data_IF_538691375565
#
_entry.id   IF_538691375565
#
_cell.length_a   1.000
_cell.length_b   1.000
_cell.length_c   1.000
_cell.angle_alpha   90.00
_cell.angle_beta   90.00
_cell.angle_gamma   90.00
#
_symmetry.space_group_name_H-M   'P 1'
#
loop_
_entity.id
_entity.type
_entity.pdbx_description
1 polymer ?
#
# COMPACT_ATOMS: atom_id res chain seq x y z
N UNK A 1 51.23 -35.52 22.87
CA UNK A 1 50.96 -33.99 22.85
C UNK A 1 51.08 -33.71 21.86
N UNK A 2 49.70 -32.66 20.62
CA UNK A 2 49.72 -31.63 20.64
C UNK A 2 51.04 -30.44 20.17
N UNK A 3 50.36 -29.95 18.95
CA UNK A 3 50.95 -28.94 18.19
C UNK A 3 50.95 -29.04 16.99
N UNK A 4 49.74 -29.14 16.45
CA UNK A 4 49.19 -27.01 15.81
C UNK A 4 49.82 -26.72 14.04
N UNK A 5 49.50 -26.85 13.08
CA UNK A 5 49.58 -26.56 12.19
C UNK A 5 48.57 -26.27 11.05
N UNK A 6 48.03 -24.66 11.09
CA UNK A 6 46.62 -24.37 10.89
C UNK A 6 45.91 -24.69 9.46
N UNK A 7 44.38 -25.01 9.62
CA UNK A 7 43.69 -25.13 8.51
C UNK A 7 43.36 -23.67 8.07
N UNK A 8 43.23 -23.10 6.53
CA UNK A 8 43.45 -22.09 5.81
C UNK A 8 41.95 -22.37 5.99
N UNK A 9 40.47 -21.65 6.53
CA UNK A 9 39.55 -21.44 6.71
C UNK A 9 39.16 -20.64 5.57
N UNK A 10 38.19 -21.30 4.09
CA UNK A 10 37.30 -20.55 2.85
C UNK A 10 36.47 -19.87 3.70
N UNK A 11 37.09 -18.42 4.07
CA UNK A 11 35.83 -17.60 4.11
C UNK A 11 35.08 -17.84 2.99
N UNK A 12 33.50 -17.76 2.88
CA UNK A 12 32.04 -18.23 2.32
C UNK A 12 31.98 -16.38 2.26
N UNK A 13 31.69 -15.98 0.74
CA UNK A 13 30.92 -14.38 0.97
C UNK A 13 30.40 -14.12 1.85
N UNK A 14 31.31 -12.31 2.32
CA UNK A 14 30.06 -12.14 3.35
C UNK A 14 28.53 -12.05 2.81
N UNK A 15 27.16 -12.76 3.11
CA UNK A 15 25.72 -12.51 2.93
C UNK A 15 25.23 -11.09 3.38
N UNK A 16 25.14 -10.40 2.93
CA UNK A 16 24.97 -8.54 3.05
C UNK A 16 23.31 -8.83 3.79
N UNK A 17 23.15 -7.82 4.55
CA UNK A 17 22.36 -8.16 5.32
C UNK A 17 20.98 -7.86 4.44
N UNK A 18 20.07 -8.49 5.16
CA UNK A 18 18.85 -9.14 4.29
C UNK A 18 17.77 -7.69 3.71
N UNK A 19 17.31 -7.87 2.68
CA UNK A 19 15.96 -6.85 2.44
C UNK A 19 14.98 -7.16 3.22
N UNK A 20 15.07 -6.28 4.45
CA UNK A 20 13.89 -6.37 5.55
C UNK A 20 13.16 -5.09 4.89
N UNK A 21 11.94 -5.28 4.20
CA UNK A 21 11.31 -4.40 3.62
C UNK A 21 10.73 -3.38 4.36
N UNK A 22 11.39 -2.57 4.19
CA UNK A 22 10.97 -1.46 5.14
C UNK A 22 9.52 -0.71 4.96
N UNK A 23 9.24 -0.62 6.15
CA UNK A 23 7.59 -0.15 6.25
C UNK A 23 7.35 0.54 6.42
N UNK A 24 7.99 2.22 5.94
CA UNK A 24 7.79 3.69 6.27
C UNK A 24 6.68 4.00 6.15
N UNK A 25 5.73 4.28 7.50
CA UNK A 25 4.89 5.15 7.98
C UNK A 25 3.29 4.85 7.46
N UNK A 26 2.32 4.90 7.83
CA UNK A 26 1.49 4.44 7.52
C UNK A 26 0.80 4.03 6.13
N UNK A 27 1.53 3.24 4.94
CA UNK A 27 1.43 3.28 4.35
C UNK A 27 1.45 4.67 3.20
N UNK A 28 2.66 5.28 3.54
CA UNK A 28 3.02 6.28 2.84
C UNK A 28 4.18 5.77 2.10
N UNK A 29 4.20 5.06 1.27
CA UNK A 29 5.07 4.31 0.50
C UNK A 29 5.68 5.04 -0.76
N UNK A 30 7.21 5.06 -1.16
CA UNK A 30 7.49 5.12 -2.57
C UNK A 30 6.25 4.54 -3.60
N UNK A 31 5.76 5.64 -4.47
CA UNK A 31 5.92 4.64 -5.71
C UNK A 31 6.39 4.85 -6.86
N UNK A 32 7.04 3.88 -7.48
CA UNK A 32 8.45 3.81 -8.45
C UNK A 32 7.51 3.72 -10.10
N UNK A 33 7.79 4.23 -11.36
CA UNK A 33 9.24 5.29 -10.91
C UNK A 33 8.77 6.78 -10.57
N UNK A 34 7.28 7.19 -10.45
CA UNK A 34 6.67 8.29 -10.20
C UNK A 34 8.02 8.84 -9.10
N UNK A 35 8.18 8.25 -8.13
CA UNK A 35 8.66 8.53 -6.69
C UNK A 35 7.48 9.38 -6.27
N UNK A 36 6.87 9.38 -5.92
CA UNK A 36 5.08 10.20 -5.39
C UNK A 36 5.03 9.05 -4.25
N UNK A 37 4.46 9.87 -3.36
CA UNK A 37 3.67 9.07 -2.13
C UNK A 37 2.32 8.16 -2.76
N UNK A 38 2.40 6.91 -2.33
CA UNK A 38 0.99 6.12 -2.69
C UNK A 38 -0.03 6.85 -1.88
N UNK A 39 0.11 6.70 -0.94
CA UNK A 39 -1.25 7.29 0.13
C UNK A 39 -1.99 8.43 -0.58
N UNK A 40 -0.61 9.53 -0.19
CA UNK A 40 -0.91 10.69 -0.58
C UNK A 40 -0.62 12.01 -2.07
N UNK A 41 -0.21 10.80 -3.16
CA UNK A 41 0.64 11.68 -4.19
C UNK A 41 1.54 13.14 -4.18
N UNK A 42 2.01 13.38 -2.96
CA UNK A 42 3.10 14.10 -3.28
C UNK A 42 4.17 13.70 -3.20
N UNK A 43 5.18 14.00 -3.82
CA UNK A 43 6.55 13.96 -4.07
C UNK A 43 6.88 13.45 -2.71
N UNK A 44 7.69 11.95 -3.18
CA UNK A 44 7.94 10.65 -1.83
C UNK A 44 9.64 11.38 -1.27
N UNK A 45 9.97 11.92 -0.27
CA UNK A 45 9.28 11.61 1.07
C UNK A 45 8.27 12.90 1.36
N UNK A 46 7.06 12.34 1.24
CA UNK A 46 6.18 13.39 1.45
C UNK A 46 6.18 13.45 3.53
N UNK A 47 5.80 14.31 4.25
CA UNK A 47 5.81 14.61 5.18
C UNK A 47 5.49 13.55 5.87
N UNK A 48 4.48 13.01 6.00
CA UNK A 48 4.16 11.57 6.57
C UNK A 48 4.97 10.50 6.78
N UNK A 49 4.97 10.32 5.74
CA UNK A 49 6.34 9.14 5.20
C UNK A 49 7.71 9.43 5.95
N UNK A 50 8.31 10.92 6.16
CA UNK A 50 9.45 11.26 6.81
C UNK A 50 9.34 11.03 8.36
N UNK A 51 8.19 11.13 8.98
CA UNK A 51 7.55 11.19 10.32
C UNK A 51 7.72 9.62 10.58
N UNK A 52 7.17 8.68 9.61
CA UNK A 52 7.21 6.91 9.74
C UNK A 52 8.61 6.69 9.44
N UNK A 53 9.50 7.35 8.67
CA UNK A 53 10.85 6.75 8.76
C UNK A 53 11.59 7.36 10.31
N UNK A 54 11.21 8.50 10.34
CA UNK A 54 11.86 9.01 11.77
C UNK A 54 11.27 7.86 13.06
N UNK A 55 10.25 7.34 12.91
CA UNK A 55 9.34 6.17 14.20
C UNK A 55 9.99 4.90 14.06
N UNK A 56 10.38 4.51 12.65
CA UNK A 56 10.51 3.75 12.50
C UNK A 56 11.84 2.68 12.60
N UNK A 57 13.20 3.38 12.26
CA UNK A 57 14.46 3.92 12.62
C UNK A 57 14.96 4.98 14.00
N UNK A 58 13.68 4.79 14.52
CA UNK A 58 14.12 5.72 15.54
C UNK A 58 15.46 4.97 16.62
N UNK A 59 16.57 5.85 17.04
CA UNK A 59 17.65 5.23 17.83
C UNK A 59 19.10 5.11 16.89
N UNK A 60 18.24 4.95 15.52
CA UNK A 60 19.44 4.13 14.33
C UNK A 60 19.30 4.96 13.17
N UNK A 61 20.01 6.17 13.45
CA UNK A 61 19.75 7.39 12.03
C UNK A 61 21.14 6.81 11.04
N UNK A 62 21.86 6.30 11.24
CA UNK A 62 23.12 5.27 10.07
C UNK A 62 21.95 4.51 9.19
N UNK A 63 21.27 3.71 9.36
CA UNK A 63 20.38 2.75 8.97
C UNK A 63 19.32 3.35 8.04
N UNK A 64 18.95 4.75 8.60
CA UNK A 64 17.71 5.81 8.20
C UNK A 64 18.70 6.44 6.64
N UNK A 65 19.79 6.77 7.28
CA UNK A 65 20.20 7.62 6.01
C UNK A 65 21.23 6.21 4.70
N UNK A 66 21.60 5.24 5.17
CA UNK A 66 21.69 3.82 4.00
C UNK A 66 20.51 3.97 3.08
N UNK A 67 19.08 4.19 4.16
CA UNK A 67 18.01 3.22 3.50
C UNK A 67 17.82 4.51 2.14
N UNK A 68 17.46 5.92 2.49
CA UNK A 68 17.38 7.15 2.09
C UNK A 68 18.27 7.09 0.81
N UNK A 69 19.74 6.56 0.85
CA UNK A 69 20.82 6.98 0.25
C UNK A 69 20.56 5.94 -1.16
N UNK A 70 20.40 4.60 -0.08
CA UNK A 70 19.81 3.65 -1.58
C UNK A 70 18.32 4.26 -2.42
N UNK A 71 17.03 4.97 -1.21
CA UNK A 71 16.52 4.89 -2.50
C UNK A 71 16.43 6.27 -3.34
N UNK A 72 17.65 7.06 -3.10
CA UNK A 72 17.82 8.26 -3.61
C UNK A 72 18.75 7.67 -5.17
N UNK A 73 19.80 7.07 -4.99
CA UNK A 73 19.99 6.04 -5.63
C UNK A 73 19.07 5.86 -6.76
N UNK A 74 18.30 5.17 -6.39
CA UNK A 74 17.69 4.63 -7.31
C UNK A 74 16.42 5.75 -8.13
N UNK A 75 16.10 6.84 -7.51
CA UNK A 75 15.15 8.07 -7.95
C UNK A 75 16.13 8.72 -8.67
N UNK A 76 17.35 8.81 -8.88
CA UNK A 76 18.21 9.58 -9.40
C UNK A 76 18.60 8.32 -11.17
N UNK A 77 18.91 7.15 -11.01
CA UNK A 77 18.34 6.58 -12.02
C UNK A 77 17.04 6.62 -13.09
N UNK A 78 16.14 6.98 -12.16
CA UNK A 78 14.90 6.56 -13.05
C UNK A 78 13.87 8.33 -13.11
N UNK A 79 14.19 9.10 -12.81
CA UNK A 79 14.10 10.51 -12.56
C UNK A 79 15.19 11.37 -13.47
N UNK A 80 14.81 11.78 -14.85
CA UNK A 80 16.04 12.45 -15.67
C UNK A 80 15.92 13.69 -15.68
N UNK A 81 14.63 14.56 -14.92
CA UNK A 81 15.16 15.74 -14.79
C UNK A 81 14.53 16.49 -13.56
N UNK A 82 14.77 15.35 -12.13
CA UNK A 82 14.35 16.24 -11.08
C UNK A 82 15.49 16.87 -10.36
N UNK A 83 15.11 17.74 -10.00
CA UNK A 83 16.49 18.95 -9.33
C UNK A 83 16.43 18.52 -7.42
N UNK A 84 17.14 18.97 -6.90
CA UNK A 84 17.06 18.59 -5.73
C UNK A 84 16.81 17.36 -4.86
N UNK A 85 16.80 16.24 -5.79
CA UNK A 85 16.69 14.91 -5.02
C UNK A 85 17.56 14.75 -4.02
N UNK A 86 18.45 15.38 -3.80
CA UNK A 86 19.87 14.76 -2.31
C UNK A 86 19.11 15.50 -1.59
N UNK A 87 18.46 17.10 -1.64
CA UNK A 87 17.79 17.95 -0.62
C UNK A 87 16.66 17.06 -0.37
N UNK A 88 15.98 16.66 -1.05
CA UNK A 88 14.61 16.44 -0.89
C UNK A 88 14.41 14.75 0.11
N UNK A 89 15.33 13.89 -0.19
CA UNK A 89 15.83 12.99 0.20
C UNK A 89 16.13 12.78 2.11
N UNK A 90 17.54 12.84 1.56
CA UNK A 90 18.53 13.65 2.88
C UNK A 90 18.25 14.91 3.79
N UNK A 91 17.81 16.13 3.14
CA UNK A 91 18.07 17.28 3.73
C UNK A 91 17.29 17.58 4.84
N UNK A 92 16.14 16.91 5.27
CA UNK A 92 15.48 16.69 6.28
C UNK A 92 15.62 15.76 7.36
N UNK A 93 16.54 14.90 6.98
CA UNK A 93 17.09 13.15 7.63
C UNK A 93 18.36 14.21 8.58
N UNK A 94 19.15 15.20 7.97
CA UNK A 94 20.25 15.67 8.58
C UNK A 94 20.25 16.56 9.17
N UNK A 95 20.16 16.34 10.84
CA UNK A 95 20.44 17.64 11.75
C UNK A 95 20.89 18.46 11.62
N UNK A 96 20.65 20.21 11.23
CA UNK A 96 20.90 21.35 11.39
C UNK A 96 21.10 21.20 13.03
N UNK A 97 22.17 21.84 13.67
CA UNK A 97 22.41 21.99 15.30
C UNK A 97 21.15 22.39 16.27
N UNK A 98 20.99 22.30 16.99
CA UNK A 98 19.91 22.90 17.67
C UNK A 98 18.25 22.89 17.04
N UNK A 99 17.43 22.05 17.95
CA UNK A 99 15.95 21.68 18.19
C UNK A 99 15.28 21.05 16.82
N UNK A 100 15.36 19.39 17.33
CA UNK A 100 14.48 19.16 16.31
C UNK A 100 12.89 19.42 16.59
N UNK A 101 12.35 19.81 15.63
CA UNK A 101 11.13 20.35 15.78
C UNK A 101 10.35 21.34 16.34
N UNK A 102 9.99 22.85 15.91
CA UNK A 102 9.27 23.86 16.62
C UNK A 102 8.14 22.74 16.91
N UNK A 103 7.60 22.37 18.84
CA UNK A 103 6.35 22.05 18.53
C UNK A 103 5.66 23.80 18.92
N UNK A 104 4.87 24.36 18.24
CA UNK A 104 3.42 25.22 18.98
C UNK A 104 3.40 24.47 20.51
N UNK A 105 3.69 25.25 21.27
CA UNK A 105 3.28 24.84 22.93
C UNK A 105 1.63 25.57 23.12
N UNK A 106 1.08 25.87 22.48
CA UNK A 106 -0.11 26.33 23.12
C UNK A 106 -0.99 25.08 23.15
N UNK A 107 -1.55 25.25 24.41
CA UNK A 107 -2.40 23.88 25.49
C UNK A 107 -4.24 24.11 24.65
N UNK A 108 -4.12 22.96 23.22
CA UNK A 108 -5.16 23.70 22.47
C UNK A 108 -4.91 22.18 21.53
N UNK A 109 -4.42 20.96 21.30
CA UNK A 109 -4.34 20.24 20.45
C UNK A 109 -6.07 19.38 20.47
N UNK A 110 -6.48 20.35 19.74
CA UNK A 110 -7.89 19.72 19.20
C UNK A 110 -7.50 18.85 18.50
N UNK A 111 -8.55 17.70 18.81
CA UNK A 111 -8.07 16.25 17.94
C UNK A 111 -8.88 16.33 16.91
N UNK A 112 -8.20 16.72 15.88
CA UNK A 112 -8.28 17.04 13.95
C UNK A 112 -9.35 15.58 13.67
N UNK A 113 -9.84 15.26 13.02
CA UNK A 113 -10.54 13.79 12.29
C UNK A 113 -10.21 14.01 11.42
N UNK A 114 -9.17 14.84 10.78
CA UNK A 114 -8.43 14.69 9.04
C UNK A 114 -6.89 15.23 9.80
N UNK A 115 -6.76 14.04 8.85
CA UNK A 115 -5.09 13.92 9.10
C UNK A 115 -4.10 15.34 8.73
N UNK A 116 -3.48 15.47 9.83
CA UNK A 116 -2.78 16.72 9.87
C UNK A 116 -1.79 16.71 8.78
N UNK A 117 -1.44 15.80 8.15
CA UNK A 117 -0.03 15.49 6.94
C UNK A 117 -1.09 15.29 5.43
N UNK A 118 -2.36 15.38 5.88
CA UNK A 118 -2.81 15.23 4.31
C UNK A 118 -2.65 16.25 3.46
N UNK A 119 -1.99 16.08 2.08
CA UNK A 119 -2.15 17.25 0.94
C UNK A 119 -3.18 18.05 0.91
N UNK A 120 -3.84 19.19 1.33
CA UNK A 120 -5.22 19.87 1.38
C UNK A 120 -5.60 19.54 -0.29
N UNK A 121 -6.72 19.94 -0.38
CA UNK A 121 -7.39 19.72 -1.40
C UNK A 121 -6.96 20.49 -2.77
N UNK A 122 -6.83 21.48 -2.48
CA UNK A 122 -6.18 22.71 -3.45
C UNK A 122 -4.63 22.09 -3.91
N UNK A 123 -3.60 21.42 -3.61
CA UNK A 123 -2.35 21.11 -3.86
C UNK A 123 -2.50 19.77 -4.01
N UNK A 124 -3.29 19.16 -4.34
CA UNK A 124 -3.27 17.82 -4.45
C UNK A 124 -3.60 17.91 -6.25
N UNK A 125 -3.14 16.54 -7.17
CA UNK A 125 -3.06 16.83 -8.70
C UNK A 125 -4.48 17.13 -8.85
N UNK A 126 -4.47 17.69 -10.22
CA UNK A 126 -5.74 17.70 -10.55
C UNK A 126 -6.62 16.29 -10.57
N UNK A 127 -5.59 15.74 -11.72
CA UNK A 127 -6.12 13.86 -11.83
C UNK A 127 -6.58 13.54 -10.22
N UNK A 128 -5.67 13.04 -9.41
CA UNK A 128 -6.39 13.02 -7.74
C UNK A 128 -7.57 13.50 -7.91
N UNK A 129 -7.57 14.91 -7.53
CA UNK A 129 -9.22 15.91 -7.07
C UNK A 129 -10.08 15.42 -8.55
N UNK A 130 -9.81 14.72 -9.46
CA UNK A 130 -11.10 14.70 -10.42
C UNK A 130 -11.06 12.85 -9.54
N UNK A 131 -10.58 12.07 -9.83
CA UNK A 131 -10.54 10.42 -9.43
C UNK A 131 -11.54 10.63 -7.77
N UNK A 132 -11.22 11.69 -7.38
CA UNK A 132 -11.89 11.66 -5.45
C UNK A 132 -13.70 12.75 -5.77
N UNK A 133 -14.22 12.91 -7.57
CA UNK A 133 -15.22 13.39 -7.40
C UNK A 133 -15.61 12.07 -8.20
N UNK A 134 -15.43 10.85 -8.40
CA UNK A 134 -15.42 9.83 -8.77
C UNK A 134 -16.32 8.88 -7.62
N UNK A 135 -17.41 8.86 -7.16
CA UNK A 135 -18.41 7.35 -6.51
C UNK A 135 -18.07 6.40 -6.80
N UNK A 136 -16.95 5.41 -6.08
CA UNK A 136 -16.24 4.02 -6.11
C UNK A 136 -16.59 3.16 -5.13
N UNK A 137 -17.20 2.02 -5.72
CA UNK A 137 -17.16 0.43 -4.73
C UNK A 137 -16.35 0.54 -4.10
N UNK A 138 -15.86 0.44 -2.58
CA UNK A 138 -15.21 -0.77 -1.83
C UNK A 138 -15.18 -2.09 -2.18
N UNK A 139 -14.26 -2.82 -2.70
CA UNK A 139 -13.99 -4.04 -2.62
C UNK A 139 -12.83 -4.58 -1.81
N UNK A 140 -12.73 -6.06 -1.48
CA UNK A 140 -11.68 -6.56 -1.08
C UNK A 140 -11.04 -7.03 -2.14
N UNK A 141 -9.99 -7.90 -2.30
CA UNK A 141 -9.03 -8.17 -3.28
C UNK A 141 -8.52 -9.44 -2.80
N UNK A 142 -8.06 -10.58 -2.68
CA UNK A 142 -7.26 -11.70 -2.09
C UNK A 142 -7.09 -12.84 -3.09
N UNK A 143 -6.27 -13.38 -2.39
CA UNK A 143 -5.27 -14.31 -3.64
C UNK A 143 -5.23 -15.58 -2.36
N UNK A 144 -4.95 -17.02 -2.89
CA UNK A 144 -4.14 -17.82 -2.34
C UNK A 144 -2.82 -17.67 -1.85
N UNK A 145 -2.83 -17.72 -0.64
CA UNK A 145 -1.01 -17.80 -0.04
C UNK A 145 -1.15 -16.48 1.02
N UNK A 146 -2.36 -16.56 1.77
CA UNK A 146 -3.49 -15.48 2.11
C UNK A 146 -2.58 -13.82 1.81
N UNK A 147 -3.15 -13.37 0.69
CA UNK A 147 -2.73 -11.96 0.81
C UNK A 147 -4.14 -11.12 0.33
N UNK A 148 -3.74 -9.76 0.47
CA UNK A 148 -5.43 -9.03 0.07
C UNK A 148 -5.08 -7.22 0.18
N UNK A 149 -5.88 -6.79 -0.92
CA UNK A 149 -6.20 -5.23 -1.07
C UNK A 149 -7.14 -5.10 -1.00
N UNK A 150 -7.52 -3.67 -0.79
CA UNK A 150 -8.28 -2.88 -0.90
C UNK A 150 -8.30 -2.00 -1.40
N UNK A 151 -9.69 -2.21 -2.89
CA UNK A 151 -9.19 -1.84 -4.43
C UNK A 151 -10.75 -1.29 -4.46
N UNK A 152 -10.96 -0.06 -4.74
CA UNK A 152 -11.65 1.09 -5.17
C UNK A 152 -11.65 1.16 -6.99
N UNK A 153 -11.30 0.52 -7.68
CA UNK A 153 -10.92 0.89 -9.10
C UNK A 153 -11.91 -0.13 -9.65
N UNK A 154 -12.41 -1.37 -9.19
CA UNK A 154 -12.82 -2.31 -9.91
C UNK A 154 -14.08 -2.47 -10.54
N UNK A 155 -14.09 -3.06 -11.82
CA UNK A 155 -14.97 -2.64 -13.01
C UNK A 155 -15.68 -3.65 -13.47
N UNK A 156 -17.15 -4.05 -13.72
CA UNK A 156 -17.36 -5.33 -13.91
C UNK A 156 -17.99 -5.34 -15.78
N UNK A 157 -17.79 -5.70 -16.64
CA UNK A 157 -18.30 -6.12 -17.73
C UNK A 157 -19.12 -6.95 -18.14
N UNK A 158 -20.10 -7.58 -18.62
CA UNK A 158 -20.93 -8.64 -18.78
C UNK A 158 -20.62 -8.99 -20.40
N UNK A 159 -20.29 -10.29 -20.40
CA UNK A 159 -19.73 -10.67 -21.94
C UNK A 159 -19.53 -12.07 -22.14
N UNK A 160 -19.46 -12.89 -23.01
CA UNK A 160 -18.84 -14.29 -22.89
C UNK A 160 -17.40 -14.48 -23.60
N UNK A 161 -16.52 -14.37 -22.25
CA UNK A 161 -17.15 -14.45 -21.34
C UNK A 161 -17.38 -13.43 -20.52
N UNK A 162 -17.46 -13.50 -19.21
CA UNK A 162 -18.21 -12.15 -18.14
C UNK A 162 -16.17 -11.41 -17.46
N UNK A 163 -16.47 -10.17 -17.68
CA UNK A 163 -14.80 -9.90 -17.45
C UNK A 163 -14.83 -8.80 -15.90
N UNK A 164 -13.81 -8.95 -15.27
CA UNK A 164 -13.64 -8.36 -14.51
C UNK A 164 -12.30 -7.38 -14.56
N UNK A 165 -12.51 -6.04 -14.54
CA UNK A 165 -10.76 -4.88 -14.12
C UNK A 165 -10.64 -4.23 -12.91
N UNK A 166 -9.36 -3.85 -12.71
CA UNK A 166 -9.23 -3.20 -11.69
C UNK A 166 -7.72 -2.45 -11.85
N UNK A 167 -7.49 -1.81 -10.90
CA UNK A 167 -6.22 -0.96 -10.67
C UNK A 167 -5.33 -1.28 -9.65
N UNK A 168 -4.66 -2.33 -9.57
CA UNK A 168 -3.90 -2.57 -8.33
C UNK A 168 -2.50 -2.09 -8.14
N UNK A 169 -1.36 -2.24 -7.49
CA UNK A 169 0.03 -1.65 -7.03
C UNK A 169 0.86 -2.74 -7.34
N UNK A 170 1.82 -2.50 -8.48
CA UNK A 170 3.05 -3.87 -8.89
C UNK A 170 3.86 -4.20 -7.67
N UNK A 171 3.53 -3.26 -6.93
CA UNK A 171 4.63 -3.91 -5.66
C UNK A 171 3.50 -3.65 -4.20
N UNK A 172 2.39 -4.67 -4.38
CA UNK A 172 1.45 -5.29 -3.45
C UNK A 172 1.78 -6.73 -3.31
N UNK A 173 1.71 -7.02 -2.21
CA UNK A 173 1.68 -8.42 -1.87
C UNK A 173 0.57 -8.85 -2.69
N UNK A 174 -0.59 -8.54 -2.27
CA UNK A 174 -1.31 -8.72 -3.13
C UNK A 174 -0.77 -9.01 -4.22
N UNK A 175 -0.26 -8.16 -5.71
CA UNK A 175 0.05 -8.49 -7.03
C UNK A 175 1.19 -9.50 -6.92
N UNK A 176 2.01 -9.55 -6.07
CA UNK A 176 2.71 -10.78 -6.11
C UNK A 176 2.03 -12.58 -6.20
N UNK A 177 1.32 -12.54 -4.97
CA UNK A 177 0.67 -13.40 -4.75
C UNK A 177 -0.46 -13.99 -6.12
N UNK A 178 -0.84 -13.38 -6.78
CA UNK A 178 -2.02 -13.08 -8.19
C UNK A 178 -1.43 -13.08 -9.14
N UNK A 179 -0.08 -13.20 -9.21
CA UNK A 179 0.85 -13.07 -10.50
C UNK A 179 1.28 -14.35 -10.32
N UNK A 180 1.35 -15.13 -9.21
CA UNK A 180 2.05 -16.67 -8.78
C UNK A 180 1.13 -17.52 -9.19
N UNK A 181 -0.26 -17.34 -8.44
CA UNK A 181 -1.62 -18.07 -8.60
C UNK A 181 -2.66 -18.40 -9.54
N UNK A 182 -2.14 -17.08 -9.99
CA UNK A 182 -3.20 -16.96 -11.45
C UNK A 182 -4.63 -16.61 -11.32
N UNK A 183 -5.26 -16.69 -9.92
CA UNK A 183 -6.26 -16.22 -9.39
C UNK A 183 -6.47 -15.11 -8.23
N UNK A 184 -7.63 -14.89 -8.16
CA UNK A 184 -7.90 -14.16 -7.44
C UNK A 184 -9.53 -14.05 -6.41
N UNK A 185 -10.14 -14.12 -5.83
CA UNK A 185 -11.07 -13.83 -5.23
C UNK A 185 -11.48 -12.09 -4.99
N UNK A 186 -12.86 -11.55 -5.23
CA UNK A 186 -13.29 -9.90 -5.22
C UNK A 186 -14.57 -10.21 -4.49
N UNK A 187 -14.59 -9.39 -3.35
CA UNK A 187 -15.76 -9.33 -2.62
C UNK A 187 -15.76 -7.76 -2.06
N UNK A 188 -17.04 -7.75 -2.92
CA UNK A 188 -17.62 -6.34 -2.17
C UNK A 188 -17.73 -6.21 -0.86
N UNK A 189 -17.68 -4.86 0.05
CA UNK A 189 -17.60 -4.43 1.07
C UNK A 189 -18.65 -3.63 1.51
N UNK A 190 -19.38 -4.04 2.64
CA UNK A 190 -20.75 -3.11 3.16
C UNK A 190 -19.89 -2.19 3.87
N UNK A 191 -20.89 -1.48 4.51
CA UNK A 191 -20.60 -0.43 5.67
C UNK A 191 -20.41 -0.65 6.90
N UNK A 192 -20.74 -2.16 7.38
CA UNK A 192 -19.77 -2.44 8.35
C UNK A 192 -18.04 -3.12 8.27
N UNK A 193 -17.31 -2.92 7.16
CA UNK A 193 -16.31 -3.62 6.79
C UNK A 193 -15.60 -2.13 7.14
N UNK A 194 -15.81 -1.36 7.35
CA UNK A 194 -14.94 0.44 7.33
C UNK A 194 -13.55 -0.45 7.49
N UNK A 195 -13.79 -0.77 8.95
CA UNK A 195 -12.30 -1.42 9.34
C UNK A 195 -11.46 -2.23 8.76
N UNK A 196 -11.91 -3.49 8.07
CA UNK A 196 -11.54 -3.97 7.50
C UNK A 196 -10.85 -3.61 6.07
N UNK A 197 -11.84 -2.74 5.36
CA UNK A 197 -10.94 -1.94 3.81
C UNK A 197 -9.83 -0.99 4.69
N UNK A 198 -9.84 -0.05 5.73
CA UNK A 198 -8.80 0.33 5.90
C UNK A 198 -7.58 -0.03 6.28
N UNK A 199 -7.98 -1.50 6.85
CA UNK A 199 -6.34 -2.48 7.08
C UNK A 199 -5.89 -2.87 6.28
N UNK A 200 -6.82 -3.42 5.28
CA UNK A 200 -6.46 -3.92 3.57
C UNK A 200 -5.65 -2.66 3.11
N UNK A 201 -6.04 -1.84 3.23
CA UNK A 201 -5.20 -0.56 2.76
C UNK A 201 -4.11 -0.19 3.36
N UNK A 202 -3.93 -0.69 4.27
CA UNK A 202 -2.67 -0.54 4.81
C UNK A 202 -2.60 0.93 5.55
N UNK A 203 -4.07 1.46 6.15
CA UNK A 203 -4.16 2.89 7.03
C UNK A 203 -3.93 2.24 8.28
N UNK A 204 -4.02 0.94 8.94
CA UNK A 204 -4.26 0.46 10.34
C UNK A 204 -3.07 -0.34 10.26
N UNK A 205 -2.05 -0.55 11.61
CA UNK A 205 -0.82 -1.50 11.61
C UNK A 205 -2.47 -2.88 11.79
N UNK A 206 -1.65 -4.30 11.27
CA UNK A 206 -2.35 -5.47 11.79
C UNK A 206 -1.34 -6.36 12.48
N UNK A 207 -1.41 -6.28 14.12
CA UNK A 207 -0.48 -7.36 14.65
C UNK A 207 -1.06 -8.41 14.40
N UNK A 208 -0.32 -9.51 14.38
CA UNK A 208 -0.46 -10.69 13.55
C UNK A 208 -0.89 -11.29 12.11
N UNK A 209 -0.78 -9.75 11.22
CA UNK A 209 -0.89 -10.56 9.96
C UNK A 209 -2.41 -9.68 9.63
N UNK A 210 -2.82 -9.75 7.76
CA UNK A 210 -4.21 -8.82 7.81
C UNK A 210 -5.19 -9.56 8.19
N UNK A 211 -4.96 -10.98 7.78
CA UNK A 211 -6.28 -11.99 7.94
C UNK A 211 -6.68 -11.92 9.52
N UNK A 212 -5.55 -11.42 10.42
CA UNK A 212 -5.68 -11.88 11.88
C UNK A 212 -6.89 -11.95 12.95
N UNK A 213 -7.77 -11.11 12.23
CA UNK A 213 -8.92 -10.37 13.17
C UNK A 213 -10.41 -10.84 12.72
N UNK A 214 -10.35 -11.12 11.62
CA UNK A 214 -12.16 -11.27 11.18
C UNK A 214 -12.17 -12.87 10.82
N UNK A 215 -13.48 -13.05 10.73
CA UNK A 215 -13.59 -14.62 9.85
C UNK A 215 -13.26 -14.96 8.78
N UNK A 216 -12.72 -15.90 8.24
CA UNK A 216 -12.53 -16.05 6.53
C UNK A 216 -13.03 -17.26 6.43
N UNK A 217 -13.66 -17.60 4.93
CA UNK A 217 -14.11 -18.77 4.48
C UNK A 217 -13.16 -18.91 3.25
N UNK A 218 -12.37 -19.75 3.01
CA UNK A 218 -11.41 -20.21 2.11
C UNK A 218 -12.18 -20.52 1.36
N UNK A 219 -11.39 -20.50 -0.30
CA UNK A 219 -12.11 -20.53 -1.19
C UNK A 219 -10.75 -20.85 -2.32
N UNK A 220 -10.56 -21.23 -3.38
CA UNK A 220 -10.17 -21.40 -4.35
C UNK A 220 -9.39 -20.80 -5.11
N UNK A 221 -9.89 -19.55 -4.24
CA UNK A 221 -9.67 -18.43 -5.44
C UNK A 221 -8.62 -17.06 -4.38
N UNK A 222 -8.78 -17.45 -2.91
CA UNK A 222 -8.73 -16.66 -2.06
C UNK A 222 -9.13 -17.07 -0.61
N UNK A 223 -8.90 -16.23 0.53
CA UNK A 223 -9.92 -16.21 1.65
C UNK A 223 -10.89 -14.96 1.61
N UNK A 224 -12.02 -15.09 1.61
CA UNK A 224 -13.19 -14.16 1.64
C UNK A 224 -13.84 -14.07 2.83
N UNK A 225 -14.01 -12.88 3.40
CA UNK A 225 -14.98 -12.25 4.86
C UNK A 225 -16.36 -13.39 5.07
N UNK A 226 -16.68 -14.05 5.69
CA UNK A 226 -17.58 -14.81 5.95
C UNK A 226 -18.67 -14.17 6.02
N UNK A 227 -18.53 -13.05 6.76
CA UNK A 227 -19.94 -11.89 6.83
C UNK A 227 -20.13 -11.17 5.81
N UNK A 228 -19.53 -11.09 4.57
CA UNK A 228 -19.59 -10.37 3.35
C UNK A 228 -21.04 -10.82 2.27
N UNK A 229 -21.83 -9.82 1.61
CA UNK A 229 -22.74 -10.24 1.09
C UNK A 229 -22.91 -11.26 -0.15
N UNK A 230 -21.51 -11.19 -0.70
CA UNK A 230 -21.48 -12.25 -1.59
C UNK A 230 -19.64 -12.01 -2.28
N UNK A 231 -19.09 -12.78 -3.23
CA UNK A 231 -18.04 -12.76 -3.76
C UNK A 231 -17.85 -13.02 -5.28
N UNK A 232 -16.69 -12.29 -6.01
CA UNK A 232 -16.79 -13.36 -7.11
C UNK A 232 -14.72 -14.03 -7.12
N UNK A 233 -15.23 -15.35 -7.96
CA UNK A 233 -13.67 -15.89 -8.31
C UNK A 233 -13.37 -15.60 -9.39
N UNK A 234 -12.11 -15.15 -9.89
CA UNK A 234 -11.65 -14.83 -10.61
C UNK A 234 -10.21 -15.54 -11.49
N UNK A 235 -9.99 -16.01 -12.61
CA UNK A 235 -8.88 -15.95 -13.18
C UNK A 235 -8.21 -14.83 -13.76
N UNK A 236 -6.62 -14.39 -13.39
CA UNK A 236 -6.00 -13.77 -14.33
C UNK A 236 -6.04 -13.73 -15.84
N UNK A 237 -6.11 -12.82 -16.87
CA UNK A 237 -6.02 -12.89 -17.93
C UNK A 237 -4.60 -12.20 -18.24
N UNK A 238 -4.60 -10.73 -18.16
CA UNK A 238 -3.75 -10.02 -18.72
C UNK A 238 -3.43 -8.82 -17.13
N UNK A 239 -2.03 -8.33 -17.00
CA UNK A 239 -1.89 -7.11 -16.46
C UNK A 239 -0.95 -6.30 -17.06
N UNK A 240 -0.89 -4.68 -17.18
CA UNK A 240 -0.07 -3.90 -17.78
C UNK A 240 0.10 -2.51 -17.60
N UNK A 241 0.56 -2.02 -17.21
CA UNK A 241 0.90 -0.98 -17.15
C UNK A 241 -0.08 0.29 -17.69
N UNK A 242 -0.62 0.99 -16.48
CA UNK A 242 -1.60 1.79 -16.61
C UNK A 242 -1.18 2.92 -15.84
N UNK A 243 -0.61 3.99 -16.43
CA UNK A 243 0.11 5.23 -15.39
C UNK A 243 0.67 4.23 -14.51
N UNK A 244 1.00 4.76 -13.03
CA UNK A 244 1.77 4.03 -12.51
C UNK A 244 1.30 2.61 -11.62
N UNK A 245 -0.18 2.25 -12.06
CA UNK A 245 -0.45 0.62 -11.46
C UNK A 245 -0.45 -0.11 -12.57
N UNK A 246 -1.04 -1.19 -12.39
CA UNK A 246 -1.56 -2.23 -13.02
C UNK A 246 -2.88 -2.29 -13.32
N UNK A 247 -3.30 -2.03 -14.78
CA UNK A 247 -4.63 -2.43 -14.97
C UNK A 247 -4.64 -4.10 -14.97
N UNK A 248 -5.20 -5.05 -13.95
CA UNK A 248 -5.73 -6.12 -14.20
C UNK A 248 -7.00 -6.52 -14.81
N UNK A 249 -6.70 -7.76 -15.63
CA UNK A 249 -7.98 -8.03 -16.64
C UNK A 249 -8.20 -9.56 -16.07
N UNK A 250 -9.44 -9.49 -15.65
CA UNK A 250 -9.75 -11.17 -15.06
C UNK A 250 -10.94 -11.50 -16.04
N UNK A 251 -11.24 -13.31 -16.23
CA UNK A 251 -12.20 -13.90 -16.38
C UNK A 251 -13.23 -14.11 -15.23
N UNK A 252 -14.21 -13.68 -14.83
CA UNK A 252 -15.04 -14.32 -13.76
C UNK A 252 -15.41 -16.02 -13.91
N UNK A 253 -15.23 -16.61 -13.32
CA UNK A 253 -15.34 -18.23 -13.35
C UNK A 253 -16.20 -18.60 -12.57
N UNK A 254 -16.26 -17.29 -11.03
CA UNK A 254 -17.30 -18.16 -9.74
C UNK A 254 -17.98 -17.20 -9.65
N UNK A 255 -19.09 -17.11 -9.29
CA UNK A 255 -20.06 -15.90 -8.46
C UNK A 255 -21.05 -16.59 -7.53
N UNK A 256 -20.58 -16.18 -6.07
CA UNK A 256 -22.01 -16.65 -5.08
C UNK A 256 -22.34 -15.52 -4.30
N UNK A 257 -23.63 -15.00 -4.38
CA UNK A 257 -23.94 -13.81 -3.97
C UNK A 257 -25.33 -14.03 -3.32
N UNK A 258 -25.17 -14.82 -2.09
CA UNK A 258 -26.11 -15.08 -1.52
C UNK A 258 -27.55 -14.02 -0.82
N UNK A 259 -26.39 -13.07 -0.62
CA UNK A 259 -27.23 -11.92 0.30
C UNK A 259 -26.88 -10.43 -0.40
N UNK A 260 -27.97 -9.53 -0.80
CA UNK A 260 -27.77 -8.13 -1.18
C UNK A 260 -27.55 -7.32 0.21
N UNK A 261 -26.28 -6.66 0.03
CA UNK A 261 -25.85 -5.66 1.01
C UNK A 261 -25.85 -4.67 0.49
N UNK A 262 -25.52 -3.19 0.86
CA UNK A 262 -25.69 -2.11 0.57
C UNK A 262 -24.28 -1.86 0.25
N UNK A 263 -23.21 -1.13 -0.98
CA UNK A 263 -22.16 -1.24 -0.74
C UNK A 263 -21.44 -0.03 0.00
N UNK A 264 -20.29 -0.01 0.65
CA UNK A 264 -19.57 0.90 1.24
C UNK A 264 -18.82 1.45 -0.21
N UNK A 265 -18.83 2.83 0.01
CA UNK A 265 -18.90 3.54 -1.19
C UNK A 265 -17.35 4.69 -0.63
N UNK A 266 -16.69 4.47 -1.49
CA UNK A 266 -15.25 5.59 -1.21
C UNK A 266 -15.47 6.74 -2.38
N UNK A 267 -15.68 8.06 -1.40
CA UNK A 267 -15.99 9.38 -2.21
C UNK A 267 -15.44 11.02 -1.41
N UNK A 268 -14.69 11.60 -2.21
CA UNK A 268 -13.85 12.69 -1.49
C UNK A 268 -12.69 12.08 -0.18
N UNK A 269 -12.39 10.90 -0.82
CA UNK A 269 -11.10 10.55 0.61
C UNK A 269 -11.99 10.44 1.59
N UNK A 270 -13.52 10.00 1.44
CA UNK A 270 -13.89 9.10 2.97
C UNK A 270 -14.78 8.46 2.25
N UNK A 271 -15.21 6.92 3.28
CA UNK A 271 -16.39 6.29 3.31
C UNK A 271 -17.74 7.00 3.49
N UNK A 272 -18.70 6.49 2.38
CA UNK A 272 -20.07 6.87 2.53
C UNK A 272 -21.08 5.41 2.35
N UNK A 273 -21.78 5.89 2.41
CA UNK A 273 -22.62 5.03 2.39
C UNK A 273 -24.19 5.43 1.77
N UNK A 274 -24.73 4.49 0.67
CA UNK A 274 -26.35 4.85 -0.04
C UNK A 274 -27.08 5.65 0.84
N UNK A 275 -28.01 6.26 0.64
CA UNK A 275 -29.46 6.71 1.40
C UNK A 275 -30.24 6.90 0.71
N UNK A 276 -31.15 5.92 0.92
CA UNK A 276 -32.40 5.81 0.04
C UNK A 276 -33.39 7.08 -0.36
#
# INVERSE_FOLDING_TARGET
>A
MRSERGDLGRKGPLEGPGSSKIRAGRGHLPMRPAWRCRACGAPWPCQPARLGLLVEFRGDRTALLFHLGGLLAEANAQLTDATDLHRRFLGWARVRGGTMFHVNHEPGAEIHHTDPFAVPAGQRSPVRRLRGRLAAPVTLWTAPGPAGLTVSSTLVAEGEPDRLLGLVDPESDLWATVEEAGRFAVTPLGPHHRQLADRFAGLFPSPGGLFALDAWTETPYGPVPTDAGGWVGCRLDTAREYGWALLVEATIEAVDLPRDTPPLLHYRGRYRELTD
#
